data_IF_305149690179
#
_entry.id   IF_305149690179
#
_cell.length_a   1.000
_cell.length_b   1.000
_cell.length_c   1.000
_cell.angle_alpha   90.00
_cell.angle_beta   90.00
_cell.angle_gamma   90.00
#
_symmetry.space_group_name_H-M   'P 1'
#
loop_
_entity.id
_entity.type
_entity.pdbx_description
1 polymer ?
#
# COMPACT_ATOMS: atom_id res chain seq x y z
N UNK A 1 -3.31 -7.14 1.91
CA UNK A 1 -3.30 -8.20 3.05
C UNK A 1 -2.34 -6.94 4.11
N UNK A 2 -0.76 -7.85 3.85
CA UNK A 2 -0.15 -6.42 4.49
C UNK A 2 -0.21 -5.50 4.81
N UNK A 3 -0.56 -4.39 3.78
CA UNK A 3 -0.91 -3.01 4.08
C UNK A 3 -1.71 -2.75 5.09
N UNK A 4 -3.11 -3.91 4.53
CA UNK A 4 -4.29 -3.93 5.65
C UNK A 4 -3.77 -3.87 7.66
N UNK A 5 -2.88 -4.74 7.58
CA UNK A 5 -2.70 -5.49 8.58
C UNK A 5 -1.52 -3.82 9.21
N UNK A 6 -0.70 -3.72 8.38
CA UNK A 6 0.37 -2.60 8.57
C UNK A 6 -0.63 -1.59 9.36
N UNK A 7 -1.75 -0.94 8.64
CA UNK A 7 -2.81 0.36 9.00
C UNK A 7 -3.35 0.22 10.21
N UNK A 8 -3.79 -1.08 9.99
CA UNK A 8 -5.18 -1.29 11.89
C UNK A 8 -4.03 -1.42 13.24
N UNK A 9 -2.63 -2.38 12.92
CA UNK A 9 -1.82 -2.49 13.86
C UNK A 9 -0.88 -1.21 14.27
N UNK A 10 -0.70 -0.93 13.34
CA UNK A 10 0.25 0.61 12.89
C UNK A 10 1.97 0.07 13.36
N UNK A 11 2.35 -0.82 13.95
CA UNK A 11 3.60 -1.00 14.18
C UNK A 11 3.87 -2.83 14.33
N UNK A 12 5.08 -3.84 14.07
CA UNK A 12 4.67 -4.78 14.08
C UNK A 12 5.13 -5.01 15.32
N UNK A 13 5.29 -5.19 16.41
CA UNK A 13 5.00 -5.26 17.67
C UNK A 13 3.44 -5.43 18.37
N UNK A 14 3.01 -4.65 17.94
CA UNK A 14 1.29 -4.86 17.62
C UNK A 14 1.06 -6.03 17.25
N UNK A 15 1.41 -5.68 16.06
CA UNK A 15 0.37 -7.02 14.84
C UNK A 15 0.94 -8.88 15.92
N UNK A 16 2.35 -8.55 15.94
CA UNK A 16 2.75 -9.54 16.96
C UNK A 16 2.08 -10.20 18.46
N UNK A 17 1.49 -8.86 18.55
CA UNK A 17 0.68 -9.33 20.37
C UNK A 17 -0.65 -9.64 19.73
N UNK A 18 -1.07 -9.51 18.62
CA UNK A 18 -2.42 -9.42 18.26
C UNK A 18 -3.01 -11.23 18.59
N UNK A 19 -4.37 -11.34 19.09
CA UNK A 19 -4.92 -12.73 19.17
C UNK A 19 -5.57 -12.52 17.92
N UNK A 20 -5.63 -14.24 17.31
CA UNK A 20 -6.87 -14.43 16.45
C UNK A 20 -7.80 -13.37 15.88
N UNK A 21 -8.34 -12.82 17.01
CA UNK A 21 -9.71 -12.49 17.47
C UNK A 21 -9.59 -11.21 16.94
N UNK A 22 -8.36 -10.35 16.87
CA UNK A 22 -7.97 -9.00 16.93
C UNK A 22 -7.83 -8.97 14.90
N UNK A 23 -7.02 -10.04 14.90
CA UNK A 23 -6.86 -9.94 13.01
C UNK A 23 -8.15 -11.03 12.56
N UNK A 24 -9.11 -10.91 12.51
CA UNK A 24 -10.29 -11.24 11.77
C UNK A 24 -11.18 -10.03 12.09
N UNK A 25 -10.69 -8.76 12.74
CA UNK A 25 -11.34 -7.45 12.56
C UNK A 25 -10.64 -6.53 11.62
N UNK A 26 -9.83 -7.08 10.75
CA UNK A 26 -9.15 -6.37 9.87
C UNK A 26 -10.14 -6.67 8.63
N UNK A 27 -10.18 -5.53 7.96
CA UNK A 27 -10.89 -5.68 6.46
C UNK A 27 -10.80 -6.86 5.47
N UNK A 28 -11.50 -7.87 4.94
CA UNK A 28 -10.54 -8.57 4.26
C UNK A 28 -9.92 -9.54 4.76
N UNK A 29 -9.68 -10.07 5.97
CA UNK A 29 -8.85 -11.24 7.12
C UNK A 29 -9.43 -11.71 7.05
N UNK A 30 -9.96 -13.09 6.15
CA UNK A 30 -10.62 -14.16 6.74
C UNK A 30 -10.48 -14.73 8.08
N UNK A 31 -10.89 -15.98 8.42
CA UNK A 31 -10.59 -17.27 9.34
C UNK A 31 -9.39 -17.94 9.15
N UNK A 32 -8.93 -18.42 8.30
CA UNK A 32 -7.70 -19.12 7.76
C UNK A 32 -6.66 -18.14 7.83
N UNK A 33 -6.63 -17.19 7.56
CA UNK A 33 -5.55 -16.14 7.26
C UNK A 33 -5.07 -15.57 8.38
N UNK A 34 -6.47 -15.08 9.47
CA UNK A 34 -6.35 -14.26 10.87
C UNK A 34 -5.59 -15.93 11.59
N UNK A 35 -5.56 -17.29 11.21
CA UNK A 35 -4.51 -18.48 12.34
C UNK A 35 -3.73 -18.55 11.62
N UNK A 36 -3.24 -18.15 10.56
CA UNK A 36 -1.59 -18.48 9.69
C UNK A 36 -1.12 -17.24 10.22
N UNK A 37 -1.55 -16.37 10.44
CA UNK A 37 -0.61 -15.15 10.93
C UNK A 37 -0.30 -15.17 12.40
N UNK A 38 -1.54 -15.59 13.02
CA UNK A 38 -1.48 -15.71 14.60
C UNK A 38 -0.37 -16.63 14.78
N UNK A 39 -0.25 -17.93 14.16
CA UNK A 39 0.60 -19.33 14.26
C UNK A 39 1.98 -19.11 13.75
N UNK A 40 1.94 -18.21 12.97
CA UNK A 40 3.46 -17.44 12.17
C UNK A 40 4.18 -17.02 13.28
N UNK A 41 3.27 -15.68 14.05
CA UNK A 41 3.64 -14.89 15.22
C UNK A 41 3.92 -15.78 16.60
N UNK A 42 3.17 -16.64 17.08
CA UNK A 42 2.96 -17.39 18.09
C UNK A 42 4.54 -18.88 18.51
N UNK A 43 5.40 -18.73 16.64
CA UNK A 43 5.83 -19.80 16.24
C UNK A 43 7.24 -19.13 15.92
N UNK A 44 7.90 -19.88 15.18
CA UNK A 44 9.46 -19.49 14.40
C UNK A 44 9.17 -18.01 14.09
N UNK A 45 7.92 -17.50 13.25
CA UNK A 45 8.10 -16.20 13.02
C UNK A 45 8.36 -14.83 13.95
N UNK A 46 7.97 -15.18 14.94
CA UNK A 46 8.19 -14.01 16.19
C UNK A 46 9.20 -14.03 16.63
N UNK A 47 10.28 -15.55 16.49
CA UNK A 47 11.68 -14.97 16.51
C UNK A 47 12.73 -14.51 15.39
N UNK A 48 11.90 -15.08 14.49
CA UNK A 48 12.70 -14.41 13.55
C UNK A 48 12.14 -12.88 13.34
N UNK A 49 11.57 -12.20 13.70
CA UNK A 49 11.22 -11.11 13.68
C UNK A 49 12.13 -10.20 14.29
N UNK A 50 11.80 -10.86 15.90
CA UNK A 50 13.00 -10.35 17.23
C UNK A 50 14.44 -10.30 16.50
N UNK A 51 14.73 -11.24 16.09
CA UNK A 51 16.27 -11.25 15.61
C UNK A 51 16.69 -9.94 14.76
N UNK A 52 15.67 -9.99 13.63
CA UNK A 52 15.67 -8.75 12.52
C UNK A 52 15.59 -6.71 13.49
N UNK A 53 15.05 -7.26 14.60
CA UNK A 53 14.73 -6.02 14.85
C UNK A 53 15.86 -5.44 15.92
N UNK A 54 16.41 -7.04 16.57
CA UNK A 54 17.76 -6.81 17.36
C UNK A 54 18.83 -6.34 16.56
N UNK A 55 18.87 -6.61 14.99
CA UNK A 55 19.94 -6.03 14.03
C UNK A 55 19.84 -5.00 13.83
N UNK A 56 18.89 -4.25 14.01
CA UNK A 56 18.78 -2.80 14.17
C UNK A 56 17.85 -2.25 12.82
N UNK A 57 17.51 -3.23 12.16
CA UNK A 57 16.12 -3.21 11.17
C UNK A 57 15.05 -2.33 11.93
N UNK A 58 14.46 -1.35 11.83
CA UNK A 58 13.25 -0.36 11.86
C UNK A 58 12.51 -0.33 10.99
N UNK A 59 11.40 -1.11 11.45
CA UNK A 59 10.00 -1.15 10.26
C UNK A 59 9.67 0.27 10.08
N UNK A 60 9.53 1.15 9.07
CA UNK A 60 8.66 2.34 8.86
C UNK A 60 7.64 1.94 9.21
N UNK A 61 6.76 2.81 10.15
CA UNK A 61 4.99 2.86 10.37
C UNK A 61 4.42 3.11 9.48
N UNK A 62 3.31 2.39 9.26
CA UNK A 62 2.07 2.66 8.12
C UNK A 62 1.86 4.16 8.69
N UNK A 63 1.96 4.72 7.54
CA UNK A 63 1.20 6.02 8.13
C UNK A 63 -0.51 6.02 7.65
N UNK A 64 -0.89 6.87 8.11
CA UNK A 64 -2.48 7.31 8.29
C UNK A 64 -3.23 7.34 7.12
N UNK A 65 -3.92 6.44 6.49
CA UNK A 65 -4.40 6.80 5.33
C UNK A 65 -5.78 8.20 5.40
N UNK A 66 -4.86 9.30 5.64
CA UNK A 66 -5.77 10.58 5.63
C UNK A 66 -6.65 10.87 4.84
N UNK A 67 -7.60 12.04 5.10
CA UNK A 67 -9.05 11.95 4.15
C UNK A 67 -8.48 13.54 3.29
N UNK A 68 -8.56 13.57 1.96
CA UNK A 68 -8.00 14.57 0.66
C UNK A 68 -8.56 14.54 -0.02
N UNK A 69 -7.97 15.32 -1.14
CA UNK A 69 -8.65 15.39 -2.83
C UNK A 69 -8.59 13.84 -3.38
N UNK A 70 -8.12 12.94 -2.70
CA UNK A 70 -7.93 11.66 -3.67
C UNK A 70 -8.35 10.82 -2.73
N UNK A 71 -9.75 10.94 -1.89
CA UNK A 71 -10.20 9.76 -1.02
C UNK A 71 -11.23 9.43 -2.25
N UNK A 72 -11.38 7.82 -1.95
CA UNK A 72 -11.86 6.52 -2.19
C UNK A 72 -11.11 6.46 -3.98
N UNK A 73 -10.07 6.85 -4.16
CA UNK A 73 -9.50 7.20 -5.77
C UNK A 73 -8.36 6.38 -5.79
N UNK A 74 -8.15 5.06 -6.24
CA UNK A 74 -7.27 4.61 -6.36
C UNK A 74 -6.25 4.51 -7.83
N UNK A 75 -4.92 4.44 -7.47
CA UNK A 75 -3.55 4.89 -8.55
C UNK A 75 -2.89 3.64 -9.04
N UNK A 76 -2.28 3.82 -9.89
CA UNK A 76 -1.35 2.83 -10.25
C UNK A 76 -0.29 3.49 -10.86
N UNK A 77 0.91 3.82 -10.32
CA UNK A 77 2.07 4.05 -11.06
C UNK A 77 2.78 3.36 -11.80
N UNK A 78 2.70 4.01 -12.78
CA UNK A 78 4.19 2.96 -14.10
C UNK A 78 4.79 3.64 -14.63
N UNK A 79 6.07 3.03 -15.13
CA UNK A 79 7.18 3.87 -15.80
C UNK A 79 8.10 4.57 -14.46
N UNK A 80 9.39 5.19 -14.56
CA UNK A 80 9.83 6.14 -13.78
C UNK A 80 8.88 7.59 -13.81
N UNK A 81 9.75 7.94 -12.50
CA UNK A 81 9.14 9.55 -12.01
C UNK A 81 10.40 10.00 -11.88
N UNK A 82 9.99 11.02 -12.77
CA UNK A 82 11.16 12.29 -12.41
C UNK A 82 11.54 13.17 -11.42
N UNK A 83 10.05 13.71 -10.60
CA UNK A 83 10.59 14.83 -9.57
C UNK A 83 10.93 13.77 -7.82
N UNK A 84 10.13 12.44 -8.06
CA UNK A 84 9.89 12.07 -6.44
C UNK A 84 9.70 10.21 -7.11
N UNK A 85 10.26 9.74 -5.96
CA UNK A 85 10.66 8.24 -5.98
C UNK A 85 8.82 7.54 -5.91
N UNK A 86 8.94 6.71 -6.42
CA UNK A 86 7.82 5.67 -6.28
C UNK A 86 6.74 5.11 -5.16
N UNK A 87 7.93 5.38 -4.41
CA UNK A 87 7.04 4.70 -2.90
C UNK A 87 7.20 6.15 -2.43
N UNK A 88 7.21 6.97 -2.56
CA UNK A 88 7.07 8.81 -2.31
C UNK A 88 5.52 9.49 -2.44
N UNK A 89 6.13 8.99 -3.86
CA UNK A 89 4.13 9.26 -4.51
C UNK A 89 3.50 8.28 -4.50
N UNK A 90 3.43 7.22 -4.33
CA UNK A 90 2.19 5.81 -3.76
C UNK A 90 2.17 6.25 -1.93
N UNK A 91 3.20 6.68 -1.03
CA UNK A 91 3.12 7.42 0.43
C UNK A 91 1.89 8.61 0.12
N UNK A 92 2.26 9.59 -0.92
CA UNK A 92 1.38 10.68 -1.18
C UNK A 92 0.06 10.65 -1.09
N UNK A 93 -0.45 9.21 -2.22
CA UNK A 93 -1.58 9.41 -2.09
C UNK A 93 -1.84 8.24 -1.18
N UNK A 94 -2.21 7.90 -0.25
CA UNK A 94 -2.34 7.19 0.74
C UNK A 94 -2.17 8.31 1.88
N UNK A 95 -1.62 9.46 1.48
CA UNK A 95 -1.43 10.71 2.82
C UNK A 95 -3.00 11.09 2.82
N UNK A 96 -3.15 11.35 1.14
CA UNK A 96 -4.11 11.71 0.52
C UNK A 96 -5.61 11.54 0.88
N UNK A 97 -5.93 10.01 0.96
CA UNK A 97 -7.04 9.63 1.09
C UNK A 97 -7.20 8.33 0.06
N UNK A 98 -6.15 8.51 -0.79
CA UNK A 98 -6.17 7.65 -1.85
C UNK A 98 -5.55 5.97 -1.82
N UNK A 99 -5.57 4.85 -2.69
CA UNK A 99 -4.97 3.70 -2.66
C UNK A 99 -4.16 3.90 -4.13
N UNK A 100 -2.85 4.04 -3.60
CA UNK A 100 -1.89 3.12 -4.46
C UNK A 100 -2.06 1.67 -4.75
N UNK A 101 -2.25 1.45 -5.58
CA UNK A 101 -2.40 0.02 -6.28
C UNK A 101 -0.97 -0.96 -7.22
N UNK A 102 -0.40 -1.63 -7.33
CA UNK A 102 0.88 -2.13 -8.36
C UNK A 102 0.31 -2.48 -9.61
N UNK A 103 -1.28 -2.73 -9.57
CA UNK A 103 -1.72 -3.78 -11.02
C UNK A 103 -2.61 -3.14 -11.73
N UNK A 104 -2.88 -2.32 -12.30
CA UNK A 104 -4.02 -1.95 -13.35
C UNK A 104 -5.11 -3.01 -13.27
N UNK A 105 -6.56 -2.24 -13.09
CA UNK A 105 -7.61 -3.02 -12.87
C UNK A 105 -8.86 -2.77 -13.61
N UNK A 106 -9.95 -2.71 -13.43
CA UNK A 106 -10.96 -2.37 -14.19
C UNK A 106 -11.89 -1.13 -13.04
N UNK A 107 -11.10 -1.39 -11.51
CA UNK A 107 -11.48 -0.12 -10.52
C UNK A 107 -10.27 0.27 -10.43
N UNK A 108 -9.04 0.47 -11.15
CA UNK A 108 -8.36 1.88 -11.15
C UNK A 108 -9.17 2.82 -11.66
N UNK A 109 -8.98 4.23 -10.85
CA UNK A 109 -9.23 5.10 -11.50
C UNK A 109 -8.54 6.39 -12.29
N UNK A 110 -6.86 5.94 -11.72
CA UNK A 110 -5.84 7.16 -12.05
C UNK A 110 -4.56 6.20 -12.28
N UNK A 111 -4.02 6.05 -13.75
CA UNK A 111 -2.87 5.51 -13.68
C UNK A 111 -1.85 6.80 -14.14
N UNK A 112 -0.67 6.81 -13.49
CA UNK A 112 0.43 7.85 -13.62
C UNK A 112 1.65 7.24 -14.45
N UNK A 113 1.74 7.39 -15.71
CA UNK A 113 2.64 7.45 -16.65
C UNK A 113 3.62 8.16 -17.04
N UNK A 114 5.09 8.14 -16.13
CA UNK A 114 5.92 8.27 -16.50
C UNK A 114 6.87 7.76 -17.84
N UNK A 115 8.38 8.01 -17.93
CA UNK A 115 8.69 7.69 -19.29
C UNK A 115 9.10 6.14 -19.29
N UNK A 116 8.96 4.96 -19.94
CA UNK A 116 8.86 3.78 -20.01
C UNK A 116 7.93 3.01 -19.25
N UNK A 117 6.97 3.78 -19.35
CA UNK A 117 5.30 2.57 -19.01
C UNK A 117 5.06 1.41 -19.16
N UNK A 118 5.35 1.09 -20.52
CA UNK A 118 5.34 -0.30 -21.28
C UNK A 118 3.99 -1.20 -20.74
N UNK A 119 3.52 -2.05 -20.44
CA UNK A 119 2.57 -2.49 -20.92
C UNK A 119 1.34 -2.47 -20.37
N UNK A 120 1.68 -1.29 -18.98
CA UNK A 120 0.72 -0.56 -17.65
C UNK A 120 -0.43 0.21 -18.47
N UNK A 121 0.43 1.01 -19.72
CA UNK A 121 -0.05 1.98 -19.49
C UNK A 121 -0.91 1.70 -21.37
N UNK A 122 -0.74 0.56 -21.67
CA UNK A 122 -1.38 -0.09 -23.22
C UNK A 122 -2.74 -0.65 -22.37
N UNK A 123 -2.97 -1.06 -21.38
CA UNK A 123 -3.93 -2.23 -20.53
C UNK A 123 -4.82 -0.91 -20.06
N UNK A 124 -3.79 0.04 -19.56
CA UNK A 124 -4.95 1.49 -19.41
C UNK A 124 -5.89 2.32 -20.09
N UNK A 125 -4.85 2.42 -21.28
CA UNK A 125 -5.56 2.93 -22.45
C UNK A 125 -6.50 2.00 -22.91
N UNK A 126 -6.53 0.81 -23.02
CA UNK A 126 -7.79 -0.50 -23.08
C UNK A 126 -9.15 -0.43 -22.33
N UNK A 127 -8.66 -0.49 -21.42
CA UNK A 127 -9.68 -0.18 -20.37
C UNK A 127 -10.38 1.46 -20.32
N UNK A 128 -9.64 2.39 -21.06
CA UNK A 128 -10.26 4.05 -21.16
C UNK A 128 -9.86 4.20 -19.78
N UNK A 129 -9.03 3.97 -19.23
CA UNK A 129 -8.53 4.35 -17.48
C UNK A 129 -8.42 5.96 -17.73
N UNK A 130 -8.00 7.13 -16.82
CA UNK A 130 -7.66 8.08 -16.78
C UNK A 130 -6.26 7.93 -16.72
N UNK A 131 -5.39 8.51 -17.52
CA UNK A 131 -3.79 8.52 -17.73
C UNK A 131 -3.02 9.58 -17.55
N UNK A 132 -2.46 10.27 -16.22
CA UNK A 132 -1.57 11.53 -15.88
C UNK A 132 -0.50 11.26 -15.79
N UNK A 133 0.15 11.86 -16.70
CA UNK A 133 1.54 12.57 -16.15
C UNK A 133 1.85 12.94 -14.79
N UNK A 134 2.99 12.85 -14.32
CA UNK A 134 3.68 13.22 -13.28
C UNK A 134 3.01 14.52 -12.56
N UNK A 135 3.26 15.71 -13.24
CA UNK A 135 2.85 16.97 -13.50
C UNK A 135 0.95 17.11 -13.24
N UNK A 136 0.17 16.31 -13.67
CA UNK A 136 -0.98 15.93 -13.57
C UNK A 136 -1.53 15.60 -12.13
N UNK A 137 -0.76 14.64 -12.09
CA UNK A 137 -0.54 13.52 -10.55
C UNK A 137 -0.26 14.87 -9.71
N UNK A 138 1.02 15.39 -9.72
CA UNK A 138 1.41 16.68 -8.39
C UNK A 138 -0.19 17.26 -7.95
N UNK A 139 -0.17 18.33 -9.77
CA UNK A 139 -1.56 19.13 -9.73
C UNK A 139 -2.48 18.64 -8.56
N UNK A 140 -2.97 17.78 -9.21
CA UNK A 140 -3.99 16.62 -7.85
C UNK A 140 -4.24 16.37 -6.80
N UNK A 141 -2.66 15.88 -6.68
CA UNK A 141 -2.38 16.18 -5.30
C UNK A 141 -2.02 17.14 -4.30
N UNK A 142 -2.30 18.63 -5.16
CA UNK A 142 -2.23 19.86 -4.29
C UNK A 142 -0.68 20.50 -4.41
N UNK A 143 0.36 19.98 -4.92
CA UNK A 143 1.55 20.48 -5.15
C UNK A 143 1.94 21.22 -6.14
#
# INVERSE_FOLDING_TARGET
>A
TAEMLAGEFGSIEKLRGASEEDLRRVEGVGPNMAREVFMYFDGHGGELVAKILEAGVVPEAAEPVGEGPLTGKTFVFTGTMETMGRPDAEALVRKLGGKAAGSVSARTDYVVAGPGAGSKLEKAQKLKLKILDEQEFLKLAGK
#
